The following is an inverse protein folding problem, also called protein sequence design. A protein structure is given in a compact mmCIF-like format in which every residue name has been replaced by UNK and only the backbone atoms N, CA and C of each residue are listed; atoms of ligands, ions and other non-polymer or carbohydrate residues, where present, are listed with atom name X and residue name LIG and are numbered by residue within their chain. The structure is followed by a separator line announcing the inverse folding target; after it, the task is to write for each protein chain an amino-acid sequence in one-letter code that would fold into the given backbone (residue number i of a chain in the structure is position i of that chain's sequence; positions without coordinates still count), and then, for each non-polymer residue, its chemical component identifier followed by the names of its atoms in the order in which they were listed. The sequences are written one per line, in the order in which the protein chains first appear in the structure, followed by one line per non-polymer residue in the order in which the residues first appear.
data_IF_910860545558
#
_entry.id   IF_910860545558
#
_cell.length_a   1.000
_cell.length_b   1.000
_cell.length_c   1.000
_cell.angle_alpha   90.00
_cell.angle_beta   90.00
_cell.angle_gamma   90.00
#
_symmetry.space_group_name_H-M   'P 1'
#
loop_
_entity.id
_entity.type
_entity.pdbx_description
1 polymer ?
#
# COMPACT_ATOMS: atom_id res chain seq x y z
N UNK A 1 6.52 1.71 7.37
CA UNK A 1 7.02 1.41 8.13
C UNK A 1 7.95 3.18 8.38
N UNK A 2 7.68 3.38 10.26
CA UNK A 2 8.22 4.23 10.52
C UNK A 2 10.16 4.36 10.18
N UNK A 3 10.06 5.41 9.94
CA UNK A 3 12.06 5.74 9.88
C UNK A 3 12.56 4.89 8.77
N UNK A 4 12.27 4.65 7.76
CA UNK A 4 12.56 3.60 6.63
C UNK A 4 13.79 4.89 5.77
N UNK A 5 13.87 5.70 5.77
CA UNK A 5 14.63 6.96 5.24
C UNK A 5 15.45 6.63 6.00
N UNK A 6 15.54 6.75 7.34
CA UNK A 6 16.51 7.11 8.08
C UNK A 6 17.39 5.68 8.51
N UNK A 7 16.70 4.44 8.06
CA UNK A 7 17.43 3.63 8.77
C UNK A 7 17.77 2.84 7.24
N UNK A 8 17.14 3.31 6.54
CA UNK A 8 17.87 2.46 4.93
C UNK A 8 18.26 2.85 4.06
N UNK A 9 19.52 2.44 4.00
CA UNK A 9 20.28 3.42 2.88
C UNK A 9 20.87 2.92 1.48
N UNK A 10 20.17 2.22 1.46
CA UNK A 10 20.57 0.96 0.19
C UNK A 10 20.20 2.15 -1.04
N UNK A 11 21.07 2.59 -2.13
CA UNK A 11 20.85 3.67 -3.24
C UNK A 11 20.27 3.33 -4.42
N UNK A 12 20.11 1.69 -4.57
CA UNK A 12 19.88 0.81 -5.91
C UNK A 12 17.88 1.29 -5.64
N UNK A 13 17.85 1.05 -3.84
CA UNK A 13 16.11 1.00 -3.59
C UNK A 13 16.02 2.51 -3.98
N UNK A 14 16.52 3.53 -3.45
CA UNK A 14 16.02 5.25 -2.98
C UNK A 14 16.29 5.18 -5.06
N UNK A 15 17.23 5.35 -5.58
CA UNK A 15 16.58 5.10 -7.15
C UNK A 15 15.80 4.14 -7.33
N UNK A 16 15.27 3.78 -7.55
CA UNK A 16 14.34 3.21 -7.72
C UNK A 16 12.82 3.60 -7.53
N UNK A 17 12.88 4.21 -6.51
CA UNK A 17 11.28 5.00 -5.60
C UNK A 17 11.76 6.64 -6.02
N UNK A 18 13.11 7.40 -6.32
CA UNK A 18 12.87 8.44 -6.88
C UNK A 18 12.53 8.42 -8.23
N UNK A 19 12.89 7.32 -8.93
CA UNK A 19 12.10 7.44 -10.29
C UNK A 19 11.09 7.20 -10.77
N UNK A 20 10.46 6.63 -10.00
CA UNK A 20 8.78 6.15 -9.63
C UNK A 20 8.02 7.19 -9.28
N UNK A 21 8.21 8.11 -8.49
CA UNK A 21 7.76 8.98 -8.15
C UNK A 21 8.19 10.41 -9.59
N UNK A 22 9.45 10.58 -9.84
CA UNK A 22 9.49 11.46 -11.05
C UNK A 22 9.58 10.86 -12.55
N UNK A 23 10.15 10.67 -13.34
CA UNK A 23 10.44 10.07 -14.49
C UNK A 23 9.36 9.37 -14.77
N UNK A 24 8.92 8.45 -14.17
CA UNK A 24 7.57 7.49 -14.29
C UNK A 24 6.03 7.43 -13.97
N UNK A 25 6.22 8.84 -13.22
CA UNK A 25 5.12 9.11 -12.64
C UNK A 25 3.86 8.93 -13.84
N UNK A 26 4.17 9.32 -14.70
CA UNK A 26 3.12 9.58 -15.94
C UNK A 26 3.51 8.43 -16.75
N UNK A 27 3.97 7.03 -16.49
CA UNK A 27 4.09 5.96 -17.54
C UNK A 27 3.71 4.55 -16.21
N UNK A 28 2.54 4.19 -16.02
CA UNK A 28 2.32 3.37 -15.42
C UNK A 28 2.89 1.75 -14.90
N UNK A 29 3.52 1.28 -16.71
CA UNK A 29 4.38 0.18 -16.81
C UNK A 29 5.52 0.32 -16.11
N UNK A 30 5.79 1.60 -16.42
CA UNK A 30 7.89 1.75 -15.83
C UNK A 30 7.63 1.84 -14.41
N UNK A 31 6.66 2.83 -13.88
CA UNK A 31 6.33 3.36 -12.41
C UNK A 31 6.38 2.22 -11.81
N UNK A 32 5.42 0.67 -12.04
CA UNK A 32 5.22 -0.42 -11.43
C UNK A 32 6.44 -1.16 -11.67
N UNK A 33 7.13 -1.45 -12.75
CA UNK A 33 8.07 -2.15 -12.81
C UNK A 33 9.39 -1.69 -11.93
N UNK A 34 9.60 -0.05 -11.16
CA UNK A 34 10.18 0.54 -10.45
C UNK A 34 9.86 -0.24 -9.31
N UNK A 35 8.34 0.50 -8.99
CA UNK A 35 8.40 -0.10 -7.13
C UNK A 35 8.65 -1.84 -7.34
N UNK A 36 8.12 -2.75 -7.96
CA UNK A 36 8.64 -4.00 -7.60
C UNK A 36 10.15 -4.03 -8.14
N UNK A 37 10.64 -3.48 -8.70
CA UNK A 37 12.52 -3.69 -7.92
C UNK A 37 13.11 -3.01 -7.07
N UNK A 38 12.16 -2.35 -6.45
CA UNK A 38 12.37 -1.35 -5.13
C UNK A 38 12.02 -2.46 -4.02
N UNK A 39 11.02 -3.00 -4.25
CA UNK A 39 10.54 -3.96 -2.93
C UNK A 39 11.69 -5.40 -3.14
N UNK A 40 11.77 -5.84 -4.38
CA UNK A 40 12.80 -7.15 -4.39
C UNK A 40 14.02 -6.66 -3.77
N UNK A 41 14.55 -5.29 -3.71
CA UNK A 41 15.70 -5.28 -3.19
C UNK A 41 15.39 -5.19 -1.77
N UNK A 42 14.73 -4.33 -1.06
CA UNK A 42 13.90 -4.13 0.27
C UNK A 42 14.00 -5.52 0.96
N UNK A 43 13.57 -6.22 0.49
CA UNK A 43 12.46 -7.58 1.05
C UNK A 43 13.58 -8.99 0.86
N UNK A 44 13.68 -9.11 -0.35
CA UNK A 44 14.04 -10.16 -1.11
C UNK A 44 15.59 -10.55 -0.88
N UNK A 45 16.48 -9.44 -1.49
CA UNK A 45 18.52 -9.31 -1.52
C UNK A 45 18.19 -8.73 0.38
N UNK A 46 18.11 -7.90 0.20
CA UNK A 46 18.90 -7.32 1.78
C UNK A 46 18.48 -7.41 2.88
N UNK A 47 16.77 -8.24 3.20
CA UNK A 47 16.00 -8.81 3.94
C UNK A 47 15.90 -7.76 5.29
N UNK A 48 15.73 -6.87 4.55
CA UNK A 48 15.85 -5.56 5.81
C UNK A 48 14.15 -5.25 6.53
N UNK A 49 13.35 -6.12 5.96
CA UNK A 49 12.03 -6.32 6.44
C UNK A 49 12.17 -7.49 6.25
N UNK A 50 11.45 -8.17 7.11
CA UNK A 50 9.81 -9.82 7.31
C UNK A 50 8.39 -9.60 6.85
N UNK A 51 7.62 -9.10 5.99
CA UNK A 51 6.21 -8.87 5.94
C UNK A 51 5.85 -10.50 6.45
N UNK A 52 4.61 -10.33 7.73
CA UNK A 52 3.91 -11.18 8.14
C UNK A 52 2.89 -12.10 7.58
N UNK A 53 2.06 -10.61 7.47
CA UNK A 53 0.62 -10.80 6.56
C UNK A 53 0.08 -9.57 6.16
N UNK A 54 -0.92 -9.49 5.80
CA UNK A 54 -1.87 -8.13 5.33
C UNK A 54 -3.21 -8.54 6.46
N UNK A 55 -3.42 -7.34 7.14
CA UNK A 55 -4.73 -7.43 8.24
C UNK A 55 -5.44 -7.03 7.38
N UNK A 56 -6.67 -8.02 7.25
CA UNK A 56 -7.75 -7.92 7.18
C UNK A 56 -8.69 -6.85 8.03
N UNK A 57 -9.67 -6.13 7.65
CA UNK A 57 -10.50 -5.46 8.95
C UNK A 57 -12.13 -5.90 9.18
N UNK A 58 -12.29 -7.24 9.69
CA UNK A 58 -13.74 -7.70 10.18
C UNK A 58 -15.01 -6.25 10.69
N UNK A 59 -15.84 -6.90 10.89
CA UNK A 59 -16.59 -5.87 11.38
C UNK A 59 -18.19 -6.78 11.33
N UNK A 60 -18.72 -6.22 12.00
CA UNK A 60 -20.59 -6.66 12.13
C UNK A 60 -21.79 -5.20 12.00
N UNK A 61 -21.77 -6.04 10.90
CA UNK A 61 -23.23 -4.98 10.34
C UNK A 61 -24.29 -5.52 10.92
N UNK A 62 -25.55 -4.66 11.11
CA UNK A 62 -26.90 -5.31 11.65
C UNK A 62 -27.75 -5.47 10.08
N UNK A 63 -28.35 -6.63 10.26
CA UNK A 63 -29.07 -6.59 9.19
C UNK A 63 -30.31 -6.18 8.37
N UNK A 64 -30.76 -4.75 9.04
CA UNK A 64 -31.19 -3.76 7.85
C UNK A 64 -30.54 -3.52 7.93
N UNK A 65 -29.29 -2.99 7.74
CA UNK A 65 -28.20 -1.74 7.10
C UNK A 65 -27.40 -2.54 5.95
N UNK A 66 -28.26 -1.81 4.68
CA UNK A 66 -27.70 -1.70 3.29
C UNK A 66 -26.78 -0.77 2.99
N UNK A 67 -26.08 -0.94 1.87
CA UNK A 67 -25.18 -0.41 0.86
C UNK A 67 -23.81 0.22 2.11
N UNK A 68 -23.66 -0.50 3.18
CA UNK A 68 -22.26 -0.09 3.69
C UNK A 68 -20.66 -0.50 3.51
N UNK A 69 -19.97 0.10 3.12
CA UNK A 69 -18.95 -0.37 2.78
C UNK A 69 -17.42 0.41 3.53
N UNK A 70 -16.54 -0.56 4.20
CA UNK A 70 -15.03 0.13 3.93
C UNK A 70 -14.75 0.66 2.76
N UNK A 71 -13.40 1.82 3.18
CA UNK A 71 -12.27 1.62 2.10
C UNK A 71 -11.50 0.49 2.04
N UNK A 72 -11.47 0.82 0.49
CA UNK A 72 -9.95 -0.30 0.78
C UNK A 72 -8.67 0.11 0.98
N UNK A 73 -8.77 1.74 0.88
CA UNK A 73 -7.37 2.51 1.52
C UNK A 73 -7.04 2.92 2.99
N UNK A 74 -8.17 1.68 3.75
CA UNK A 74 -7.83 1.96 5.16
C UNK A 74 -9.44 1.93 5.90
N UNK A 75 -9.30 2.58 7.41
CA UNK A 75 -10.38 2.48 8.11
C UNK A 75 -11.60 3.90 7.92
N UNK A 76 -11.94 3.95 6.31
CA UNK A 76 -12.81 5.19 6.12
C UNK A 76 -13.85 3.91 5.95
N UNK A 77 -14.70 4.27 6.45
CA UNK A 77 -16.60 3.69 6.45
C UNK A 77 -17.15 4.98 5.34
N UNK A 78 -17.69 3.74 3.90
CA UNK A 78 -18.64 5.09 3.16
C UNK A 78 -19.89 4.59 3.18
N UNK A 79 -20.63 5.98 3.68
CA UNK A 79 -21.85 6.20 3.78
C UNK A 79 -22.92 6.50 2.89
N UNK A 80 -22.49 7.05 1.64
CA UNK A 80 -23.06 7.60 0.65
C UNK A 80 -24.40 6.75 0.13
N UNK A 81 -24.33 5.16 0.09
CA UNK A 81 -25.07 4.38 0.20
C UNK A 81 -25.80 3.85 0.87
N UNK A 82 -25.72 4.15 2.21
CA UNK A 82 -26.05 3.36 2.91
C UNK A 82 -28.04 3.66 3.18
N UNK A 83 -28.77 2.76 3.71
CA UNK A 83 -29.60 2.21 3.92
C UNK A 83 -30.40 1.94 5.15
N UNK A 84 -31.32 2.02 5.87
CA UNK A 84 -31.98 1.30 7.13
C UNK A 84 -33.01 1.02 6.62
N UNK A 85 -33.66 -0.30 6.34
CA UNK A 85 -34.94 -0.42 6.52
C UNK A 85 -35.94 -0.73 7.62
#
# INVERSE_FOLDING_TARGET
MFNLESDYHNTNFWKQIGLACSTYATNPKKRLKALINAEKQLIQKDDFAAPLYQAEVPYLLKSKVDGFQLSPYGNVAYYWNVKIK
#
